data_IF_335601211914
#
_entry.id   IF_335601211914
#
_cell.length_a   1.000
_cell.length_b   1.000
_cell.length_c   1.000
_cell.angle_alpha   90.00
_cell.angle_beta   90.00
_cell.angle_gamma   90.00
#
_symmetry.space_group_name_H-M   'P 1'
#
loop_
_entity.id
_entity.type
_entity.pdbx_description
1 polymer ?
#
# COMPACT_ATOMS: atom_id res chain seq x y z
N UNK A 1 -7.12 -6.53 29.95
CA UNK A 1 -8.12 -6.29 29.15
C UNK A 1 -8.66 -4.46 28.51
N UNK A 2 -8.59 -4.47 27.11
CA UNK A 2 -8.82 -3.57 26.66
C UNK A 2 -9.67 -3.71 25.52
N UNK A 3 -10.93 -2.86 25.86
CA UNK A 3 -12.31 -3.09 25.33
C UNK A 3 -12.24 -1.43 24.26
N UNK A 4 -12.75 -2.14 22.99
CA UNK A 4 -13.44 -1.45 21.44
C UNK A 4 -15.17 -2.02 21.28
N UNK A 5 -15.69 -0.70 20.83
CA UNK A 5 -16.43 -1.24 20.09
C UNK A 5 -16.33 -1.94 19.07
N UNK A 6 -14.86 -1.39 17.91
CA UNK A 6 -14.71 -2.04 16.74
C UNK A 6 -12.96 -1.64 16.62
N UNK A 7 -12.63 -2.68 15.96
CA UNK A 7 -11.32 -3.16 15.46
C UNK A 7 -11.16 -3.45 14.14
N UNK A 8 -10.00 -2.70 13.40
CA UNK A 8 -9.97 -2.97 12.31
C UNK A 8 -8.71 -3.03 12.32
N UNK A 9 -8.20 -4.20 11.12
CA UNK A 9 -6.87 -5.09 11.05
C UNK A 9 -6.62 -4.19 9.89
N UNK A 10 -5.23 -3.71 9.78
CA UNK A 10 -4.77 -3.01 8.64
C UNK A 10 -4.92 -1.50 8.70
N UNK A 11 -3.81 -0.67 8.48
CA UNK A 11 -3.78 0.39 8.23
C UNK A 11 -3.17 0.86 7.12
N UNK A 12 -3.41 0.48 5.84
CA UNK A 12 -3.60 0.50 4.41
C UNK A 12 -4.86 1.64 4.30
N UNK A 13 -4.62 2.10 3.41
CA UNK A 13 -5.80 3.18 2.45
C UNK A 13 -7.00 2.52 2.46
N UNK A 14 -7.21 1.75 2.19
CA UNK A 14 -9.43 1.16 2.68
C UNK A 14 -9.07 0.96 4.10
N UNK A 15 -8.51 0.33 4.62
CA UNK A 15 -8.70 0.42 6.48
C UNK A 15 -8.60 1.80 6.63
N UNK A 16 -7.32 2.41 6.97
CA UNK A 16 -8.03 4.14 6.98
C UNK A 16 -9.57 4.90 6.56
N UNK A 17 -9.85 4.86 5.30
CA UNK A 17 -11.38 4.92 5.23
C UNK A 17 -12.01 4.23 5.87
N UNK A 18 -12.41 2.78 5.67
CA UNK A 18 -13.15 2.06 6.73
C UNK A 18 -13.24 3.17 7.91
N UNK A 19 -12.08 2.73 8.92
CA UNK A 19 -12.05 3.74 10.22
C UNK A 19 -12.74 4.62 10.35
N UNK A 20 -12.56 5.49 9.57
CA UNK A 20 -13.06 6.80 9.29
C UNK A 20 -14.61 7.15 9.04
N UNK A 21 -15.17 6.29 7.66
CA UNK A 21 -17.17 5.81 8.43
C UNK A 21 -17.12 5.07 9.05
N UNK A 22 -16.48 4.48 10.28
CA UNK A 22 -16.88 3.75 11.64
C UNK A 22 -16.82 4.58 12.25
N UNK A 23 -16.21 5.61 12.40
CA UNK A 23 -15.76 6.54 13.63
C UNK A 23 -14.45 6.05 14.60
N UNK A 24 -15.07 6.04 16.17
CA UNK A 24 -13.95 5.53 16.85
C UNK A 24 -13.42 4.20 16.91
N UNK A 25 -13.23 3.63 15.50
CA UNK A 25 -12.36 2.45 15.71
C UNK A 25 -10.83 2.70 15.99
N UNK A 26 -10.88 1.47 16.91
CA UNK A 26 -9.32 0.87 16.93
C UNK A 26 -8.66 0.67 15.55
N UNK A 27 -7.48 0.77 14.78
CA UNK A 27 -7.11 0.60 14.21
C UNK A 27 -5.47 -0.33 14.52
N UNK A 28 -5.74 -1.64 14.15
CA UNK A 28 -4.03 -2.33 14.59
C UNK A 28 -3.43 -2.65 13.50
N UNK A 29 -2.04 -2.05 12.77
CA UNK A 29 -0.78 -2.27 11.97
C UNK A 29 0.19 -2.65 12.09
N UNK A 30 0.57 -4.00 11.65
CA UNK A 30 1.77 -5.04 11.40
C UNK A 30 2.78 -3.94 10.81
N UNK A 31 2.95 -3.25 10.03
CA UNK A 31 3.93 -2.24 9.96
C UNK A 31 4.38 -1.29 10.88
N UNK A 32 5.38 -0.65 10.67
CA UNK A 32 5.66 0.65 11.38
C UNK A 32 5.44 1.80 10.23
N UNK A 33 4.67 1.95 9.16
CA UNK A 33 4.38 2.67 8.46
C UNK A 33 3.08 2.63 8.08
N UNK A 34 1.72 3.25 7.67
CA UNK A 34 0.48 3.26 7.43
C UNK A 34 0.70 3.32 5.88
N UNK A 35 -0.48 2.69 5.24
CA UNK A 35 -0.45 2.44 3.63
C UNK A 35 0.76 2.33 2.83
N UNK A 36 1.53 1.33 3.66
CA UNK A 36 2.22 -0.24 3.09
C UNK A 36 2.01 -0.71 2.20
N UNK A 37 0.92 -0.98 2.29
CA UNK A 37 0.54 -1.56 0.58
C UNK A 37 0.62 -0.85 -0.97
N UNK A 38 0.90 0.39 -0.61
CA UNK A 38 1.43 1.41 -1.90
C UNK A 38 2.87 1.59 -1.30
N UNK A 39 3.31 2.54 -0.02
CA UNK A 39 4.17 3.08 0.54
C UNK A 39 5.76 2.20 0.46
N UNK A 40 5.32 0.90 0.52
CA UNK A 40 6.57 0.28 0.39
C UNK A 40 6.53 -0.94 -0.28
N UNK A 41 5.52 -1.09 -1.11
CA UNK A 41 5.44 -1.95 -2.21
C UNK A 41 6.29 -0.88 -3.77
N UNK A 42 6.32 0.40 -3.33
CA UNK A 42 6.29 0.91 -4.47
C UNK A 42 5.67 1.12 -5.93
N UNK A 43 4.48 0.86 -4.88
CA UNK A 43 3.25 0.85 -6.29
C UNK A 43 2.90 2.49 -6.41
N UNK A 44 3.28 2.51 -8.04
CA UNK A 44 3.10 3.57 -8.12
C UNK A 44 1.07 4.14 -8.19
N UNK A 45 0.70 3.38 -8.20
CA UNK A 45 -1.08 3.46 -8.69
C UNK A 45 -1.33 3.57 -10.48
N UNK A 46 -2.69 3.31 -11.17
CA UNK A 46 -2.76 3.61 -12.14
C UNK A 46 -4.40 4.04 -12.04
N UNK A 47 -4.79 4.43 -12.69
CA UNK A 47 -6.45 4.79 -13.54
C UNK A 47 -6.41 6.22 -12.33
N UNK A 48 -5.55 7.42 -12.34
CA UNK A 48 -5.47 8.77 -11.95
C UNK A 48 -6.69 9.92 -11.94
N UNK A 49 -7.03 8.81 -13.20
CA UNK A 49 -7.96 10.50 -14.01
C UNK A 49 -9.67 9.84 -13.47
N UNK A 50 -9.79 8.44 -12.52
CA UNK A 50 -10.68 8.49 -11.90
C UNK A 50 -11.18 9.19 -10.91
N UNK A 51 -12.46 9.75 -11.35
CA UNK A 51 -12.91 10.87 -10.15
C UNK A 51 -13.24 10.21 -8.60
N UNK A 52 -13.11 10.37 -7.38
CA UNK A 52 -13.20 9.64 -6.19
C UNK A 52 -14.61 9.89 -6.20
N UNK A 53 -15.48 8.55 -5.53
CA UNK A 53 -17.09 9.00 -5.34
C UNK A 53 -17.27 9.79 -3.69
N UNK A 54 -16.19 9.34 -2.61
CA UNK A 54 -16.76 10.09 -1.58
C UNK A 54 -15.64 11.68 -1.47
N UNK A 55 -16.39 12.26 -0.84
CA UNK A 55 -15.46 14.11 -0.59
C UNK A 55 -14.15 14.00 -0.23
N UNK A 56 -14.10 12.65 1.10
CA UNK A 56 -12.62 12.63 1.72
C UNK A 56 -11.82 12.09 1.06
N UNK A 57 -12.08 11.34 0.32
CA UNK A 57 -11.15 10.74 -0.43
C UNK A 57 -10.74 11.58 -1.91
N UNK A 58 -11.48 12.34 -2.35
CA UNK A 58 -11.52 13.88 -2.98
C UNK A 58 -9.99 14.61 -2.66
N UNK A 59 -10.38 15.07 -0.98
CA UNK A 59 -9.46 15.53 -0.25
C UNK A 59 -8.48 15.17 -0.37
N UNK A 60 -8.28 13.86 -0.24
CA UNK A 60 -6.71 13.02 -0.30
C UNK A 60 -5.98 13.57 -1.50
N UNK A 61 -6.85 13.32 -2.42
CA UNK A 61 -6.02 13.57 -3.89
C UNK A 61 -5.85 14.71 -4.13
N UNK A 62 -6.33 15.61 -3.72
CA UNK A 62 -6.38 17.45 -3.85
C UNK A 62 -4.92 16.95 -2.91
N UNK A 63 -4.76 16.73 -1.88
CA UNK A 63 -3.33 16.63 -0.66
C UNK A 63 -2.56 16.22 -1.61
N UNK A 64 -2.93 14.98 -2.32
CA UNK A 64 -1.34 14.12 -3.17
C UNK A 64 -0.96 15.63 -4.64
N UNK A 65 -1.88 16.24 -5.12
CA UNK A 65 -1.96 16.87 -6.02
C UNK A 65 -0.97 18.21 -4.88
N UNK A 66 -1.44 18.91 -4.38
CA UNK A 66 -1.38 19.93 -3.46
C UNK A 66 0.80 19.78 -3.13
N UNK A 67 1.01 18.72 -2.89
CA UNK A 67 1.98 18.49 -2.40
C UNK A 67 3.07 17.75 -3.58
N UNK A 68 2.80 17.38 -4.61
CA UNK A 68 3.30 17.15 -6.09
C UNK A 68 3.68 15.44 -5.76
N UNK A 69 2.71 15.13 -5.21
CA UNK A 69 2.87 13.65 -5.28
C UNK A 69 2.35 12.67 -5.66
N UNK A 70 1.67 13.67 -7.01
CA UNK A 70 1.18 13.09 -8.04
C UNK A 70 0.93 14.33 -8.99
N UNK A 71 1.31 14.27 -10.30
CA UNK A 71 1.22 15.29 -11.36
C UNK A 71 -0.01 15.29 -12.09
N UNK A 72 -0.25 15.78 -12.90
CA UNK A 72 -1.53 15.77 -14.09
C UNK A 72 -0.78 14.66 -15.50
N UNK A 73 0.33 14.60 -15.74
CA UNK A 73 0.40 12.90 -16.15
C UNK A 73 0.33 11.69 -15.58
N UNK A 74 -0.16 12.03 -14.20
CA UNK A 74 -0.31 10.58 -13.44
C UNK A 74 1.31 9.91 -12.47
N UNK A 75 2.02 10.42 -12.83
CA UNK A 75 3.73 10.51 -12.13
C UNK A 75 3.38 10.35 -11.06
N UNK A 76 3.96 9.75 -9.98
CA UNK A 76 4.27 9.64 -8.43
C UNK A 76 5.24 9.73 -8.02
N UNK A 77 5.49 10.33 -6.70
CA UNK A 77 6.53 9.79 -5.84
C UNK A 77 5.69 9.07 -4.52
N UNK A 78 5.84 8.22 -4.48
CA UNK A 78 5.33 6.64 -3.81
C UNK A 78 5.75 7.13 -2.20
N UNK A 79 6.98 7.16 -2.17
CA UNK A 79 7.66 7.78 -0.66
C UNK A 79 6.48 9.23 -0.01
N UNK A 80 5.77 9.71 -0.39
CA UNK A 80 5.02 10.66 0.10
C UNK A 80 3.64 10.06 0.51
N UNK A 81 3.42 9.03 -0.24
CA UNK A 81 1.40 8.57 -0.36
C UNK A 81 1.82 8.30 1.52
N UNK A 82 2.26 7.62 2.25
CA UNK A 82 2.61 7.55 3.83
C UNK A 82 2.30 8.98 4.85
N UNK A 83 3.17 9.77 4.26
CA UNK A 83 3.18 10.78 5.30
C UNK A 83 1.79 11.18 4.99
N UNK A 84 1.74 11.78 3.87
CA UNK A 84 0.27 12.65 3.59
C UNK A 84 -1.14 11.95 4.04
N UNK A 85 -0.91 10.48 4.05
CA UNK A 85 -1.89 9.74 4.71
C UNK A 85 -2.05 9.67 6.22
N UNK A 86 -1.04 9.94 6.65
CA UNK A 86 -0.93 10.70 8.18
C UNK A 86 -1.34 12.02 8.54
N UNK A 87 -1.01 12.87 7.68
CA UNK A 87 -1.57 14.06 7.90
C UNK A 87 -3.42 13.71 7.89
N UNK A 88 -3.74 13.03 6.38
CA UNK A 88 -5.19 12.81 6.37
C UNK A 88 -6.01 12.16 7.25
N UNK A 89 -5.53 10.98 7.97
CA UNK A 89 -5.88 10.34 9.36
C UNK A 89 -5.49 11.29 10.69
N UNK A 90 -4.13 11.96 10.91
CA UNK A 90 -4.61 12.85 11.78
C UNK A 90 -5.36 13.66 11.95
N UNK A 91 -5.88 14.38 10.93
CA UNK A 91 -6.95 15.29 10.54
C UNK A 91 -8.53 14.58 11.48
N UNK A 92 -8.65 13.05 11.36
CA UNK A 92 -9.73 13.08 11.73
C UNK A 92 -9.16 11.93 12.66
N UNK A 93 -8.08 12.13 13.35
CA UNK A 93 -8.14 11.37 14.73
C UNK A 93 -8.57 9.93 14.93
N UNK A 94 -8.14 9.12 14.19
CA UNK A 94 -7.76 7.73 13.58
C UNK A 94 -7.08 7.33 14.94
N UNK A 95 -7.53 6.26 15.53
CA UNK A 95 -6.97 5.66 16.96
C UNK A 95 -5.52 4.16 15.95
N UNK A 96 -4.45 4.42 15.41
CA UNK A 96 -3.82 3.96 14.73
C UNK A 96 -2.91 3.11 15.74
N UNK A 97 -2.66 2.02 15.85
CA UNK A 97 -1.60 1.45 16.39
C UNK A 97 -0.51 0.58 15.46
N UNK A 98 0.49 1.32 15.37
CA UNK A 98 1.90 0.86 14.34
C UNK A 98 2.59 -0.39 15.29
N UNK A 99 2.80 -0.93 14.14
CA UNK A 99 4.42 -1.94 14.58
C UNK A 99 3.47 -3.04 15.41
N UNK A 100 2.03 -3.59 15.62
CA UNK A 100 1.16 -4.18 16.44
C UNK A 100 0.53 -5.72 15.34
N UNK A 101 1.00 -6.42 15.49
CA UNK A 101 0.46 -7.76 14.64
C UNK A 101 -0.98 -8.50 15.53
N UNK A 102 -1.46 -9.09 14.94
CA UNK A 102 -3.04 -9.70 15.48
C UNK A 102 -2.25 -11.11 15.35
N UNK A 103 -2.13 -12.25 16.39
CA UNK A 103 -1.48 -13.57 16.31
C UNK A 103 -2.59 -14.88 16.70
N UNK A 104 -3.69 -14.11 17.27
CA UNK A 104 -5.03 -14.96 16.65
C UNK A 104 -6.39 -14.03 17.34
N UNK A 105 -7.86 -14.79 16.66
CA UNK A 105 -9.06 -14.37 16.77
C UNK A 105 -9.25 -15.22 17.49
N UNK A 106 -10.21 -15.28 18.62
CA UNK A 106 -11.10 -16.08 19.04
C UNK A 106 -12.67 -15.47 19.57
N UNK A 107 -13.60 -15.38 18.36
CA UNK A 107 -14.65 -15.13 18.57
C UNK A 107 -13.76 -13.28 18.52
N UNK A 108 -14.90 -12.63 19.55
CA UNK A 108 -14.28 -11.25 20.23
C UNK A 108 -13.18 -10.56 20.49
N UNK A 109 -12.35 -11.95 21.19
CA UNK A 109 -11.02 -11.77 21.28
C UNK A 109 -9.68 -11.34 20.30
N UNK A 110 -8.78 -10.58 20.52
CA UNK A 110 -7.87 -10.63 19.41
C UNK A 110 -6.79 -10.28 20.72
N UNK A 111 -5.79 -11.55 20.18
CA UNK A 111 -4.33 -11.61 20.82
C UNK A 111 -3.53 -10.61 19.94
N UNK A 112 -2.95 -9.90 20.60
CA UNK A 112 -1.77 -8.79 19.66
C UNK A 112 -0.46 -9.03 20.39
N UNK A 113 0.36 -8.93 19.20
CA UNK A 113 1.75 -8.14 19.75
C UNK A 113 2.36 -7.19 19.51
N UNK A 114 2.33 -5.98 19.92
CA UNK A 114 3.06 -5.09 19.86
C UNK A 114 4.46 -4.85 20.00
N UNK A 115 5.35 -3.45 19.73
CA UNK A 115 6.52 -3.35 20.43
C UNK A 115 6.64 -3.27 22.16
N UNK A 116 5.63 -3.01 22.66
CA UNK A 116 5.74 -2.80 24.30
C UNK A 116 5.09 -4.51 24.62
N UNK A 117 5.38 -5.33 23.77
CA UNK A 117 4.64 -7.24 24.29
C UNK A 117 3.05 -7.27 23.92
N UNK A 118 3.12 -8.56 24.47
CA UNK A 118 1.49 -9.28 24.48
C UNK A 118 0.77 -8.19 25.10
N UNK A 119 -0.65 -8.22 24.51
CA UNK A 119 -1.87 -7.57 24.77
C UNK A 119 -3.36 -8.25 24.02
N UNK A 120 -4.49 -8.29 24.94
CA UNK A 120 -5.34 -9.11 24.84
C UNK A 120 -6.56 -7.63 24.73
N UNK A 121 -7.42 -7.46 23.24
CA UNK A 121 -8.23 -6.30 23.23
C UNK A 121 -9.58 -7.53 22.95
N UNK A 122 -10.63 -6.91 23.00
CA UNK A 122 -11.97 -7.07 23.04
C UNK A 122 -12.89 -5.86 22.17
N UNK A 123 -13.27 -6.70 21.26
CA UNK A 123 -14.49 -5.86 19.90
C UNK A 123 -15.97 -6.38 20.01
N UNK A 124 -16.29 -5.29 20.10
CA UNK A 124 -17.90 -5.61 19.11
C UNK A 124 -18.09 -6.24 17.71
N UNK A 125 -17.05 -5.58 17.08
CA UNK A 125 -17.51 -6.11 16.12
C UNK A 125 -15.76 -6.07 15.26
N UNK A 126 -15.36 -6.69 14.50
CA UNK A 126 -13.95 -6.93 13.95
C UNK A 126 -13.78 -6.80 12.10
N UNK A 127 -13.43 -5.73 11.74
CA UNK A 127 -13.37 -5.90 10.48
C UNK A 127 -11.63 -6.45 9.71
N UNK A 128 -11.18 -7.39 9.18
CA UNK A 128 -10.04 -7.18 8.30
C UNK A 128 -9.82 -6.45 7.64
N UNK A 129 -9.20 -5.36 7.25
CA UNK A 129 -8.97 -4.59 6.13
C UNK A 129 -7.25 -5.18 5.36
N UNK A 130 -6.93 -5.91 6.11
CA UNK A 130 -5.60 -6.49 5.26
C UNK A 130 -5.82 -6.83 3.70
N UNK A 131 -4.99 -6.39 2.88
CA UNK A 131 -4.94 -7.09 1.81
C UNK A 131 -4.95 -8.60 1.59
N UNK A 132 -5.83 -8.56 0.92
CA UNK A 132 -6.32 -10.17 0.44
C UNK A 132 -5.44 -10.76 -0.52
N UNK A 133 -4.26 -11.83 -0.39
CA UNK A 133 -3.95 -12.59 -1.88
C UNK A 133 -4.54 -13.00 -2.68
N UNK A 134 -4.71 -11.97 -4.29
CA UNK A 134 -4.87 -12.74 -5.15
C UNK A 134 -4.20 -13.57 -6.06
N UNK A 135 -4.05 -13.99 -6.94
CA UNK A 135 -3.53 -15.26 -7.65
C UNK A 135 -2.47 -14.12 -8.36
N UNK A 136 -2.24 -12.75 -8.70
CA UNK A 136 -1.49 -12.21 -9.20
C UNK A 136 -0.45 -12.07 -7.96
N UNK A 137 0.88 -11.52 -8.08
CA UNK A 137 1.65 -10.12 -7.12
C UNK A 137 2.94 -10.17 -7.78
N UNK A 138 3.03 -8.50 -7.27
CA UNK A 138 4.27 -7.92 -8.17
C UNK A 138 5.37 -7.73 -6.83
N UNK A 139 6.98 -8.10 -7.55
CA UNK A 139 7.60 -7.15 -6.78
C UNK A 139 8.07 -6.36 -7.26
N UNK A 140 7.89 -4.98 -6.72
CA UNK A 140 8.57 -3.82 -7.63
C UNK A 140 10.05 -3.28 -7.07
N UNK A 141 10.85 -3.21 -8.20
CA UNK A 141 11.86 -2.03 -7.28
C UNK A 141 11.42 -0.94 -8.37
N UNK A 142 12.72 0.20 -7.46
CA UNK A 142 12.96 1.17 -7.68
C UNK A 142 14.14 1.28 -8.85
N UNK A 143 14.34 2.50 -9.82
CA UNK A 143 15.65 1.59 -10.66
C UNK A 143 15.48 3.01 -11.40
N UNK A 144 16.98 3.53 -11.22
CA UNK A 144 17.56 4.82 -12.12
C UNK A 144 18.10 4.31 -13.43
N UNK A 145 17.52 5.21 -14.47
CA UNK A 145 18.41 4.99 -15.76
C UNK A 145 18.06 6.41 -16.41
N UNK A 146 18.48 6.05 -17.76
CA UNK A 146 18.23 7.75 -18.71
C UNK A 146 17.10 8.07 -18.51
N UNK A 147 16.62 9.58 -18.81
CA UNK A 147 15.34 10.25 -18.91
C UNK A 147 15.04 9.74 -20.23
N UNK A 148 13.36 10.30 -20.54
CA UNK A 148 12.46 9.74 -21.56
C UNK A 148 12.23 8.22 -21.72
N UNK A 149 12.81 7.58 -21.11
CA UNK A 149 12.24 5.97 -21.48
C UNK A 149 10.55 5.63 -21.05
N UNK A 150 9.90 5.16 -21.87
CA UNK A 150 8.33 5.47 -21.89
C UNK A 150 7.96 4.64 -20.80
N UNK A 151 6.86 4.47 -20.66
CA UNK A 151 5.88 3.41 -19.90
C UNK A 151 5.70 2.48 -20.72
N UNK A 152 5.36 0.96 -20.20
CA UNK A 152 5.46 -0.13 -20.50
C UNK A 152 6.37 -1.21 -20.39
N UNK A 153 6.03 -2.11 -21.27
CA UNK A 153 6.49 -3.58 -20.63
C UNK A 153 8.03 -3.84 -21.37
N UNK A 154 8.63 -4.36 -21.01
CA UNK A 154 10.43 -4.71 -21.23
C UNK A 154 10.89 -5.75 -21.26
N UNK A 155 10.89 -6.74 -21.51
CA UNK A 155 10.81 -8.48 -20.91
C UNK A 155 9.81 -8.59 -19.98
N UNK A 156 10.49 -8.81 -19.07
CA UNK A 156 9.50 -9.34 -17.83
C UNK A 156 9.11 -8.14 -17.04
N UNK A 157 9.55 -7.03 -17.35
CA UNK A 157 9.21 -5.68 -16.73
C UNK A 157 8.15 -5.18 -17.23
N UNK A 158 7.30 -4.46 -15.70
CA UNK A 158 6.79 -3.24 -16.19
C UNK A 158 7.12 -1.46 -15.84
N UNK A 159 7.35 -0.99 -16.54
CA UNK A 159 7.76 0.17 -16.42
C UNK A 159 7.23 1.13 -16.13
N UNK A 160 7.66 2.12 -15.43
CA UNK A 160 6.40 3.42 -14.71
C UNK A 160 7.15 4.36 -14.19
N UNK A 161 7.31 5.58 -14.98
CA UNK A 161 7.98 6.33 -14.53
C UNK A 161 7.33 7.07 -13.16
N UNK A 162 8.42 7.89 -12.77
CA UNK A 162 8.07 8.46 -11.06
C UNK A 162 7.83 9.82 -11.37
N UNK A 163 7.86 10.91 -10.41
CA UNK A 163 8.15 12.45 -10.27
C UNK A 163 9.37 12.48 -10.89
N UNK A 164 10.10 12.13 -10.37
CA UNK A 164 12.06 12.30 -10.79
C UNK A 164 12.65 12.01 -11.92
N UNK A 165 12.86 12.48 -12.94
CA UNK A 165 13.62 12.30 -14.06
C UNK A 165 14.63 11.45 -13.73
N UNK A 166 14.78 10.32 -14.45
CA UNK A 166 15.57 9.33 -14.64
C UNK A 166 15.01 8.32 -13.90
N UNK A 167 13.86 8.34 -12.62
CA UNK A 167 13.43 7.44 -11.82
C UNK A 167 12.51 6.46 -12.48
N UNK A 168 12.42 5.61 -12.12
CA UNK A 168 11.18 4.01 -12.45
C UNK A 168 10.78 3.67 -11.51
N UNK A 169 9.14 2.94 -11.18
CA UNK A 169 8.69 1.89 -10.61
C UNK A 169 8.82 0.84 -11.87
N UNK A 170 9.38 -0.27 -11.25
CA UNK A 170 9.69 -1.60 -12.21
C UNK A 170 9.13 -2.54 -11.36
N UNK A 171 7.83 -3.09 -11.83
CA UNK A 171 7.42 -4.42 -11.68
C UNK A 171 7.97 -5.55 -12.31
N UNK A 172 8.20 -6.52 -11.51
CA UNK A 172 7.94 -7.80 -11.77
C UNK A 172 6.84 -8.78 -11.35
N UNK A 173 6.35 -9.58 -12.24
CA UNK A 173 5.10 -10.38 -11.81
C UNK A 173 5.85 -11.50 -11.03
N UNK A 174 5.15 -12.34 -9.30
CA UNK A 174 5.52 -13.11 -9.08
C UNK A 174 4.76 -14.39 -8.88
N UNK A 175 4.53 -15.33 -9.19
CA UNK A 175 4.01 -16.78 -8.87
C UNK A 175 3.08 -16.86 -7.78
N UNK A 176 1.92 -17.22 -7.20
CA UNK A 176 1.23 -17.16 -6.46
C UNK A 176 1.99 -17.55 -4.82
N UNK A 177 2.19 -18.55 -4.82
CA UNK A 177 3.20 -19.45 -3.78
C UNK A 177 4.37 -18.81 -3.72
N UNK A 178 5.31 -18.12 -4.52
CA UNK A 178 6.73 -17.53 -4.00
C UNK A 178 6.29 -17.11 -2.82
N UNK A 179 7.36 -17.52 -1.80
CA UNK A 179 8.11 -16.95 -0.64
C UNK A 179 9.38 -15.80 -1.29
N UNK A 180 8.94 -14.91 0.02
CA UNK A 180 9.91 -13.47 -0.55
C UNK A 180 11.07 -13.73 -0.41
N UNK A 181 11.85 -15.06 -0.70
CA UNK A 181 13.21 -15.27 -0.84
C UNK A 181 13.42 -15.82 -2.50
N UNK A 182 12.36 -16.34 -2.74
CA UNK A 182 11.93 -16.88 -4.28
C UNK A 182 11.96 -15.60 -4.66
N UNK A 183 11.23 -15.03 -4.81
CA UNK A 183 10.33 -13.74 -5.21
C UNK A 183 11.57 -12.53 -5.89
N UNK A 184 12.42 -12.41 -4.76
CA UNK A 184 13.67 -11.42 -5.08
C UNK A 184 14.70 -11.90 -5.86
N UNK A 185 15.04 -13.33 -5.67
CA UNK A 185 16.01 -14.54 -6.38
C UNK A 185 15.68 -14.24 -7.72
N UNK A 186 14.04 -14.28 -8.08
CA UNK A 186 13.69 -14.41 -9.32
C UNK A 186 13.93 -13.12 -9.67
N UNK A 187 13.67 -11.73 -9.27
CA UNK A 187 14.11 -10.59 -9.87
C UNK A 187 15.52 -10.23 -9.75
N UNK A 188 16.55 -10.87 -9.15
CA UNK A 188 17.71 -10.96 -9.19
C UNK A 188 18.39 -11.11 -10.26
N UNK A 189 18.02 -12.57 -11.21
CA UNK A 189 18.20 -13.44 -11.73
C UNK A 189 17.48 -12.65 -13.23
N UNK A 190 16.18 -12.33 -12.98
CA UNK A 190 16.11 -11.18 -14.21
C UNK A 190 16.80 -10.33 -14.62
N UNK A 191 17.08 -9.73 -13.73
CA UNK A 191 17.39 -8.23 -13.69
C UNK A 191 19.33 -8.22 -14.45
N UNK A 192 19.55 -9.46 -14.22
CA UNK A 192 20.91 -9.68 -14.37
C UNK A 192 21.15 -10.08 -16.20
N UNK A 193 19.84 -10.86 -16.24
CA UNK A 193 19.70 -10.99 -17.53
C UNK A 193 19.05 -9.90 -18.56
N UNK A 194 18.50 -9.16 -18.25
CA UNK A 194 17.57 -7.22 -18.50
C UNK A 194 18.08 -7.36 -19.68
N UNK A 195 16.80 -7.37 -20.93
CA UNK A 195 17.22 -6.43 -22.18
C UNK A 195 18.16 -5.53 -22.65
N UNK A 196 18.73 -5.32 -23.59
CA UNK A 196 19.65 -4.68 -23.67
C UNK A 196 19.12 -3.25 -23.80
N UNK A 197 18.42 -2.37 -24.20
CA UNK A 197 17.33 -1.38 -23.68
C UNK A 197 17.54 -1.17 -22.18
N UNK A 198 17.72 -1.80 -21.31
CA UNK A 198 17.74 -1.56 -19.94
C UNK A 198 19.07 -1.64 -19.18
N UNK A 199 20.17 -2.14 -19.97
CA UNK A 199 21.54 -1.90 -19.84
C UNK A 199 21.94 -0.97 -18.99
N UNK A 200 21.53 0.61 -19.15
CA UNK A 200 22.33 1.66 -18.53
C UNK A 200 21.56 1.85 -17.33
N UNK A 201 20.51 1.12 -16.70
CA UNK A 201 19.55 1.26 -15.52
C UNK A 201 19.94 0.44 -14.73
N UNK A 202 19.82 1.24 -13.67
CA UNK A 202 20.59 0.33 -12.53
C UNK A 202 19.21 0.34 -11.07
N UNK A 203 19.57 -0.99 -10.24
CA UNK A 203 18.33 -1.16 -9.96
C UNK A 203 19.14 -0.69 -8.37
N UNK A 204 17.90 0.24 -7.74
CA UNK A 204 18.24 1.07 -6.67
C UNK A 204 17.64 0.37 -5.61
N UNK A 205 16.38 0.03 -5.16
CA UNK A 205 15.69 -0.53 -4.25
C UNK A 205 15.07 -1.73 -4.88
N UNK A 206 14.72 -2.34 -3.67
CA UNK A 206 13.44 -3.20 -3.87
C UNK A 206 12.58 -3.36 -2.64
N UNK A 207 10.80 -3.13 -3.14
CA UNK A 207 10.07 -3.51 -2.44
C UNK A 207 10.00 -4.42 -0.97
N UNK A 208 9.39 -3.80 0.26
CA UNK A 208 9.54 -4.59 1.42
C UNK A 208 8.41 -5.17 1.29
N UNK A 209 6.96 -5.23 0.39
CA UNK A 209 5.50 -5.54 0.40
C UNK A 209 5.12 -6.14 -1.10
N UNK A 210 4.61 -6.86 -1.43
CA UNK A 210 3.98 -7.57 -2.37
C UNK A 210 3.10 -6.41 -2.62
N UNK A 211 3.36 -5.94 -3.91
CA UNK A 211 1.73 -5.27 -4.37
C UNK A 211 0.61 -6.30 -5.09
N UNK A 212 -0.33 -6.23 -4.65
CA UNK A 212 -1.66 -7.01 -4.72
C UNK A 212 -2.43 -7.02 -5.40
N UNK A 213 -2.41 -5.69 -6.01
CA UNK A 213 -2.87 -4.91 -7.08
C UNK A 213 -4.66 -5.10 -6.85
N UNK A 214 -4.93 -4.86 -5.90
CA UNK A 214 -6.44 -4.97 -4.60
C UNK A 214 -7.46 -3.50 -4.96
N UNK A 215 -6.37 -2.34 -5.43
CA UNK A 215 -7.05 -1.22 -6.06
C UNK A 215 -5.92 -0.38 -7.24
N UNK A 216 -6.55 0.32 -7.96
CA UNK A 216 -5.94 0.95 -8.56
C UNK A 216 -4.57 1.49 -8.31
N UNK A 217 -4.99 2.69 -7.54
CA UNK A 217 -4.25 3.47 -6.87
C UNK A 217 -4.59 3.56 -5.43
N UNK A 218 -4.47 4.63 -4.79
CA UNK A 218 -4.04 4.63 -3.05
C UNK A 218 -5.61 5.33 -2.51
N UNK A 219 -5.86 6.25 -3.74
CA UNK A 219 -7.03 7.09 -3.54
C UNK A 219 -8.34 6.05 -3.80
N UNK A 220 -8.37 5.34 -5.07
CA UNK A 220 -9.44 4.15 -4.80
C UNK A 220 -9.52 3.70 -3.89
N UNK A 221 -8.33 3.02 -3.00
CA UNK A 221 -8.58 2.10 -1.98
C UNK A 221 -9.24 2.83 -0.65
N UNK A 222 -8.75 4.20 -0.26
CA UNK A 222 -9.44 4.99 0.68
C UNK A 222 -10.90 4.97 0.62
N UNK A 223 -11.05 5.74 -0.96
CA UNK A 223 -12.71 5.82 -1.24
C UNK A 223 -13.43 4.64 -0.97
N UNK A 224 -12.92 2.86 -1.51
CA UNK A 224 -13.63 2.31 -1.19
C UNK A 224 -14.02 1.71 0.06
N UNK A 225 -12.89 1.89 1.38
CA UNK A 225 -12.97 2.29 2.80
C UNK A 225 -13.84 2.95 3.17
N UNK A 226 -14.10 4.42 2.89
CA UNK A 226 -15.16 5.09 3.01
C UNK A 226 -16.67 4.62 2.59
N UNK A 227 -16.71 4.01 1.45
CA UNK A 227 -17.77 3.82 1.18
C UNK A 227 -18.42 2.70 1.82
N UNK A 228 -17.57 1.79 2.34
CA UNK A 228 -17.79 0.26 2.96
C UNK A 228 -18.25 -0.71 1.89
N UNK A 229 -16.77 -0.55 1.44
CA UNK A 229 -17.27 -1.35 0.06
C UNK A 229 -15.90 -2.48 0.67
N UNK A 230 -16.51 -3.74 1.46
CA UNK A 230 -16.06 -4.68 1.98
C UNK A 230 -16.20 -5.64 2.98
N UNK A 231 -15.81 -6.51 3.14
CA UNK A 231 -16.75 -7.87 3.90
C UNK A 231 -16.26 -7.24 5.21
N UNK A 232 -17.38 -7.94 6.45
CA UNK A 232 -17.16 -8.47 7.87
C UNK A 232 -16.23 -9.77 7.81
N UNK A 233 -15.59 -9.42 8.85
CA UNK A 233 -14.85 -11.19 9.07
C UNK A 233 -16.02 -12.01 9.67
#
# INVERSE_FOLDING_TARGET
MIEFDQIVIGANFFGCGLAARLGKAKIIEPSCVIGADFALTFNSGEEWDVKPEHPEAAEYLSLLRKHRALDDEGRTAVAAFAPLLAEWSRKRELDIELSCSVVAIEGQELRVIGVDGRKIYRAGEIYDALPKTKSRKFLTGLVAGPEGLEDGQRGGFVFRQSLHPGEYYVKLECFGEDGWELARRTWHQQWASRPKELQDCRLLLLGTHFDLCNYPNPVAALDAGLLGKGGKL
#
